data_IF_957449397664
#
_entry.id   IF_957449397664
#
_cell.length_a   1.000
_cell.length_b   1.000
_cell.length_c   1.000
_cell.angle_alpha   90.00
_cell.angle_beta   90.00
_cell.angle_gamma   90.00
#
_symmetry.space_group_name_H-M   'P 1'
#
loop_
_entity.id
_entity.type
_entity.pdbx_description
1 polymer ?
#
# COMPACT_ATOMS: atom_id res chain seq x y z
N UNK A 1 45.97 15.26 -4.39
CA UNK A 1 46.28 14.71 -6.09
C UNK A 1 46.35 13.35 -5.70
N UNK A 2 45.57 12.81 -6.98
CA UNK A 2 45.53 12.76 -8.23
C UNK A 2 43.67 12.20 -8.21
N UNK A 3 42.66 13.12 -8.74
CA UNK A 3 42.03 12.98 -10.38
C UNK A 3 41.00 12.01 -10.21
N UNK A 4 39.80 12.93 -10.58
CA UNK A 4 38.49 12.23 -10.95
C UNK A 4 38.23 12.02 -12.30
N UNK A 5 38.23 10.50 -13.20
CA UNK A 5 37.49 10.61 -14.70
C UNK A 5 36.33 11.26 -14.61
N UNK A 6 35.66 12.35 -15.62
CA UNK A 6 35.24 12.71 -16.67
C UNK A 6 33.87 12.14 -17.08
N UNK A 7 33.30 13.49 -17.54
CA UNK A 7 32.09 13.25 -17.71
C UNK A 7 32.02 13.46 -19.01
N UNK A 8 30.80 12.19 -20.14
CA UNK A 8 31.18 12.29 -21.59
C UNK A 8 29.71 13.28 -21.71
N UNK A 9 29.70 13.89 -22.29
CA UNK A 9 28.38 14.40 -23.18
C UNK A 9 28.41 13.93 -24.40
N UNK A 10 27.08 13.98 -24.36
CA UNK A 10 26.84 13.02 -25.38
C UNK A 10 25.98 14.32 -26.57
N UNK A 11 26.29 14.49 -27.76
CA UNK A 11 25.82 15.61 -28.38
C UNK A 11 24.54 14.42 -29.27
N UNK A 12 23.83 15.82 -29.66
CA UNK A 12 22.28 15.75 -30.20
C UNK A 12 22.38 16.09 -31.09
N UNK A 13 21.93 15.23 -32.11
CA UNK A 13 21.74 14.96 -33.59
C UNK A 13 20.92 15.59 -33.88
N UNK A 14 20.20 16.85 -34.32
CA UNK A 14 19.04 17.50 -34.88
C UNK A 14 19.41 17.46 -36.54
N UNK A 15 18.21 16.31 -37.45
CA UNK A 15 17.88 16.39 -38.97
C UNK A 15 16.94 17.49 -39.09
N UNK A 16 16.98 18.29 -39.17
CA UNK A 16 16.74 19.36 -40.01
C UNK A 16 15.99 18.93 -41.13
N UNK A 17 14.60 18.25 -41.55
CA UNK A 17 14.09 18.43 -42.77
C UNK A 17 13.00 19.71 -43.27
N UNK A 18 13.33 19.52 -44.70
CA UNK A 18 12.44 20.58 -45.12
C UNK A 18 10.79 21.01 -45.07
N UNK A 19 10.62 22.05 -44.85
CA UNK A 19 9.68 22.54 -45.00
C UNK A 19 8.58 22.62 -46.63
N UNK A 20 7.37 21.45 -46.77
CA UNK A 20 6.96 21.64 -47.87
C UNK A 20 5.39 22.93 -47.14
N UNK A 21 5.54 23.77 -48.10
CA UNK A 21 4.08 24.63 -48.34
C UNK A 21 3.23 23.99 -49.40
N UNK A 22 2.34 23.49 -48.51
CA UNK A 22 1.01 22.64 -49.24
C UNK A 22 -0.29 23.70 -48.68
N UNK A 23 0.16 24.50 -49.88
CA UNK A 23 -1.79 25.66 -49.85
C UNK A 23 -2.83 24.48 -50.67
N UNK A 24 -3.37 24.42 -49.74
CA UNK A 24 -4.89 23.90 -50.61
C UNK A 24 -5.88 24.55 -49.37
N UNK A 25 -6.68 25.40 -49.72
CA UNK A 25 -7.94 25.66 -49.69
C UNK A 25 -8.85 24.89 -50.74
N UNK A 26 -9.72 24.17 -49.90
CA UNK A 26 -11.22 24.05 -50.54
C UNK A 26 -11.91 22.88 -49.14
N UNK A 27 -13.22 23.17 -48.39
CA UNK A 27 -14.61 22.84 -48.72
C UNK A 27 -14.35 21.30 -47.65
N UNK A 28 -15.09 21.62 -46.15
CA UNK A 28 -15.57 20.67 -45.70
C UNK A 28 -16.51 21.41 -44.65
N UNK A 29 -17.60 22.15 -45.13
CA UNK A 29 -18.54 22.23 -44.39
C UNK A 29 -19.67 20.75 -44.02
N UNK A 30 -18.83 19.83 -43.11
CA UNK A 30 -19.19 19.00 -43.04
C UNK A 30 -19.21 18.17 -41.15
N UNK A 31 -20.34 18.49 -40.47
CA UNK A 31 -20.79 17.77 -39.39
C UNK A 31 -19.90 17.85 -38.10
N UNK A 32 -19.54 18.83 -37.65
CA UNK A 32 -18.83 18.55 -36.25
C UNK A 32 -19.53 18.29 -34.87
N UNK A 33 -21.07 17.20 -35.36
CA UNK A 33 -21.48 17.29 -34.00
C UNK A 33 -21.29 15.81 -33.68
N UNK A 34 -20.78 15.04 -34.43
CA UNK A 34 -20.04 13.34 -33.79
C UNK A 34 -19.33 13.05 -33.68
N UNK A 35 -18.17 14.48 -33.91
CA UNK A 35 -16.33 13.94 -33.43
C UNK A 35 -16.79 14.66 -32.03
N UNK A 36 -17.35 15.15 -31.48
CA UNK A 36 -17.32 15.77 -30.35
C UNK A 36 -18.06 14.83 -29.54
N UNK A 37 -19.04 14.08 -29.72
CA UNK A 37 -19.63 12.50 -29.02
C UNK A 37 -18.49 12.04 -29.01
N UNK A 38 -18.13 11.67 -29.98
CA UNK A 38 -17.05 10.33 -29.89
C UNK A 38 -15.74 10.59 -28.96
N UNK A 39 -15.27 11.69 -28.86
CA UNK A 39 -14.19 11.84 -28.44
C UNK A 39 -14.82 11.78 -26.65
N UNK A 40 -15.77 12.51 -26.01
CA UNK A 40 -16.78 12.04 -24.47
C UNK A 40 -16.72 10.89 -24.51
N UNK A 41 -17.57 9.93 -25.40
CA UNK A 41 -17.08 8.44 -25.50
C UNK A 41 -15.78 7.55 -24.60
N UNK A 42 -15.10 8.22 -25.41
CA UNK A 42 -13.74 7.92 -24.75
C UNK A 42 -12.68 7.93 -23.55
N UNK A 43 -13.12 9.59 -23.14
CA UNK A 43 -12.76 9.94 -22.22
C UNK A 43 -13.33 9.11 -20.74
N UNK A 44 -14.99 8.79 -20.78
CA UNK A 44 -15.68 8.05 -20.00
C UNK A 44 -15.10 6.72 -19.92
N UNK A 45 -14.42 6.22 -20.94
CA UNK A 45 -14.23 4.46 -20.73
C UNK A 45 -12.75 4.59 -19.89
N UNK A 46 -11.75 5.38 -19.93
CA UNK A 46 -10.36 5.08 -19.61
C UNK A 46 -10.95 5.43 -18.39
N UNK A 47 -11.75 6.50 -17.56
CA UNK A 47 -11.72 6.65 -16.02
C UNK A 47 -13.01 5.13 -15.26
N UNK A 48 -12.92 4.28 -16.39
CA UNK A 48 -13.89 3.34 -15.60
C UNK A 48 -12.49 1.99 -15.20
N UNK A 49 -11.01 2.05 -15.78
CA UNK A 49 -10.02 0.99 -16.10
C UNK A 49 -8.79 2.00 -14.60
N UNK A 50 -8.72 2.75 -14.26
CA UNK A 50 -8.40 3.05 -13.00
C UNK A 50 -9.10 3.15 -12.20
N UNK A 51 -8.49 1.25 -11.67
CA UNK A 51 -8.92 1.10 -10.56
C UNK A 51 -8.12 1.24 -9.39
N UNK A 52 -8.78 2.67 -8.92
CA UNK A 52 -8.23 3.47 -7.68
C UNK A 52 -8.14 2.84 -6.48
N UNK A 53 -6.63 2.29 -6.34
CA UNK A 53 -6.61 1.99 -4.74
C UNK A 53 -6.83 2.57 -3.65
N UNK A 54 -7.06 2.15 -2.92
CA UNK A 54 -7.83 3.07 -2.07
C UNK A 54 -6.84 4.67 -0.94
N UNK A 55 -7.65 5.45 -1.04
CA UNK A 55 -6.60 6.73 -1.16
C UNK A 55 -5.89 7.02 -0.31
N UNK A 56 -6.11 6.20 0.35
CA UNK A 56 -5.26 5.86 2.08
C UNK A 56 -3.79 5.00 1.46
N UNK A 57 -3.58 4.51 0.98
CA UNK A 57 -2.65 3.94 0.04
C UNK A 57 -1.66 4.53 -1.33
N UNK A 58 -2.29 5.83 -1.47
CA UNK A 58 -1.55 7.08 -1.96
C UNK A 58 -0.65 7.96 -1.63
N UNK A 59 -1.24 7.64 -0.07
CA UNK A 59 -0.65 8.80 1.53
C UNK A 59 0.77 8.30 1.46
N UNK A 60 0.85 7.11 1.69
CA UNK A 60 2.10 6.26 1.32
C UNK A 60 3.04 6.83 0.51
N UNK A 61 2.51 7.83 -0.38
CA UNK A 61 4.23 8.20 -1.49
C UNK A 61 4.39 9.18 -1.18
N UNK A 62 3.70 9.62 0.16
CA UNK A 62 4.43 11.14 0.94
C UNK A 62 5.07 10.48 2.03
N UNK A 63 5.49 9.94 2.46
CA UNK A 63 5.66 9.29 3.69
C UNK A 63 6.99 8.02 3.24
N UNK A 64 8.12 8.38 3.92
CA UNK A 64 9.61 6.81 3.56
C UNK A 64 9.73 6.25 4.94
N UNK A 65 8.93 6.99 5.95
CA UNK A 65 8.39 6.52 7.46
C UNK A 65 7.67 5.46 7.57
N UNK A 66 7.79 3.78 7.57
CA UNK A 66 6.91 3.18 8.39
C UNK A 66 7.86 2.16 9.77
N UNK A 67 6.91 2.17 10.26
CA UNK A 67 6.71 1.63 11.54
C UNK A 67 6.22 -0.08 11.69
N UNK A 68 6.49 -0.96 12.25
CA UNK A 68 5.93 -2.00 12.56
C UNK A 68 5.76 -2.50 14.00
N UNK A 69 4.30 -2.48 14.31
CA UNK A 69 4.12 -2.81 16.03
C UNK A 69 4.05 -4.14 15.69
N UNK A 70 4.52 -5.18 17.12
CA UNK A 70 4.04 -6.13 17.14
C UNK A 70 3.29 -6.74 18.13
N UNK A 71 1.94 -7.56 17.22
CA UNK A 71 0.78 -8.62 17.91
C UNK A 71 1.21 -9.02 19.68
N UNK A 72 0.21 -9.12 20.60
CA UNK A 72 0.06 -9.84 21.78
C UNK A 72 0.10 -11.17 21.17
N UNK A 73 0.66 -12.27 22.20
CA UNK A 73 0.20 -13.64 22.12
C UNK A 73 -1.19 -13.80 21.84
N UNK A 74 -1.67 -14.63 20.91
CA UNK A 74 -3.24 -14.84 20.41
C UNK A 74 -4.14 -15.36 21.62
N UNK A 75 -5.09 -14.67 22.09
CA UNK A 75 -5.92 -15.00 23.49
C UNK A 75 -6.80 -15.92 23.43
N UNK A 76 -7.14 -16.78 22.35
CA UNK A 76 -7.65 -17.77 22.55
C UNK A 76 -6.37 -18.94 22.37
N UNK A 77 -5.16 -19.22 22.09
CA UNK A 77 -4.51 -20.10 21.88
C UNK A 77 -2.79 -20.33 23.27
N UNK A 78 -2.80 -19.03 23.21
CA UNK A 78 -2.16 -18.79 24.06
C UNK A 78 -2.58 -17.56 25.26
N UNK A 79 -3.96 -17.84 25.83
CA UNK A 79 -4.48 -17.15 26.92
C UNK A 79 -3.59 -16.73 27.68
N UNK A 80 -3.11 -17.44 28.89
CA UNK A 80 -2.26 -17.34 29.82
C UNK A 80 -0.93 -16.25 29.88
N UNK A 81 -0.37 -16.25 28.51
CA UNK A 81 0.64 -15.18 28.08
C UNK A 81 -0.02 -14.05 27.71
N UNK A 82 -1.12 -13.93 26.96
CA UNK A 82 -1.84 -12.87 26.63
C UNK A 82 -2.28 -11.89 27.81
N UNK A 83 -2.59 -12.64 28.89
CA UNK A 83 -3.33 -12.23 30.02
C UNK A 83 -2.16 -11.84 30.79
N UNK A 84 -1.34 -12.35 30.94
CA UNK A 84 0.00 -11.89 31.23
C UNK A 84 1.07 -10.45 31.06
N UNK A 85 1.00 -10.62 29.48
CA UNK A 85 1.53 -9.73 28.41
C UNK A 85 0.02 -8.01 28.68
N UNK A 86 -1.25 -8.55 28.64
CA UNK A 86 -1.91 -7.32 28.54
C UNK A 86 -1.60 -6.63 29.69
N UNK A 87 -1.22 -6.97 30.96
CA UNK A 87 -1.06 -6.11 32.19
C UNK A 87 0.18 -5.63 32.13
N UNK A 88 1.05 -5.33 31.33
CA UNK A 88 2.06 -4.77 31.47
C UNK A 88 2.19 -3.53 30.69
N UNK A 89 2.95 -2.29 31.44
CA UNK A 89 2.39 -0.71 31.15
C UNK A 89 3.00 -0.44 29.41
N UNK A 90 3.83 -1.11 28.94
CA UNK A 90 4.45 -1.09 27.58
C UNK A 90 3.79 -1.85 26.25
N UNK A 91 2.08 -1.71 27.06
CA UNK A 91 1.30 -2.14 25.21
C UNK A 91 0.47 -1.48 25.46
N UNK A 92 -0.17 -1.12 24.34
CA UNK A 92 -0.73 -0.24 23.19
C UNK A 92 -2.01 -0.94 22.36
N UNK A 93 -3.46 -0.47 22.50
CA UNK A 93 -4.67 -0.48 21.70
C UNK A 93 -4.20 0.34 20.27
N UNK A 94 -4.57 -0.91 18.86
CA UNK A 94 -4.72 0.04 18.17
C UNK A 94 -5.65 -0.58 17.10
N UNK A 95 -7.02 0.25 16.94
CA UNK A 95 -8.15 -0.60 16.44
C UNK A 95 -9.12 -1.43 17.90
N UNK A 96 -8.73 -1.45 18.60
CA UNK A 96 -8.94 -2.42 19.55
C UNK A 96 -8.32 -3.91 19.96
N UNK A 97 -7.35 -3.85 19.47
CA UNK A 97 -6.73 -5.06 19.67
C UNK A 97 -5.45 -4.62 20.05
N UNK A 98 -4.74 -5.75 20.80
CA UNK A 98 -3.27 -5.02 21.50
C UNK A 98 -1.91 -5.02 21.03
N UNK A 99 -1.16 -4.69 21.04
CA UNK A 99 0.34 -4.52 20.38
C UNK A 99 1.60 -4.03 21.37
N UNK A 100 2.46 -4.78 21.42
CA UNK A 100 3.71 -3.77 22.12
C UNK A 100 3.95 -2.82 21.47
N UNK A 101 3.95 -1.21 22.09
CA UNK A 101 4.33 -0.23 22.11
C UNK A 101 5.68 -0.16 21.68
N UNK A 102 6.93 -0.51 21.70
CA UNK A 102 7.74 -0.73 20.81
C UNK A 102 7.30 -0.96 19.88
N UNK A 103 7.56 -0.03 18.74
CA UNK A 103 7.46 -0.59 17.64
C UNK A 103 8.68 0.04 16.91
N UNK A 104 8.80 -0.93 15.57
CA UNK A 104 10.47 -0.52 14.85
C UNK A 104 10.23 -0.30 13.91
N UNK A 105 10.80 1.11 13.62
CA UNK A 105 11.23 1.43 12.34
C UNK A 105 11.54 0.54 11.14
N UNK A 106 10.80 0.57 10.16
CA UNK A 106 11.48 -0.46 9.11
C UNK A 106 12.70 0.52 8.41
N UNK A 107 13.49 -0.21 8.41
CA UNK A 107 15.33 0.44 7.75
C UNK A 107 15.35 -0.56 6.13
N UNK A 108 16.34 -0.37 5.35
CA UNK A 108 17.14 -0.74 4.66
C UNK A 108 15.58 -2.06 3.63
N UNK A 109 16.08 -3.29 3.69
CA UNK A 109 15.54 -3.71 2.64
C UNK A 109 14.09 -4.16 3.61
N UNK A 110 14.40 -4.15 4.54
CA UNK A 110 12.45 -4.75 5.17
C UNK A 110 11.43 -3.32 4.19
N UNK A 111 12.14 -1.92 4.79
CA UNK A 111 11.51 -0.75 4.16
C UNK A 111 10.72 -1.05 2.77
N UNK A 112 12.07 -1.07 1.67
CA UNK A 112 11.90 -1.53 0.29
C UNK A 112 10.70 -2.65 0.45
N UNK A 113 10.96 -3.86 0.86
CA UNK A 113 9.81 -4.83 0.41
C UNK A 113 8.50 -4.43 1.20
N UNK A 114 8.44 -4.01 2.22
CA UNK A 114 7.89 -3.69 2.86
C UNK A 114 6.35 -2.68 1.94
N UNK A 115 7.02 -1.41 1.41
CA UNK A 115 6.71 -0.36 0.65
C UNK A 115 6.18 -1.42 -1.11
N UNK A 116 7.28 -2.05 -1.56
CA UNK A 116 6.43 -2.72 -2.47
C UNK A 116 5.16 -3.95 -2.59
N UNK A 117 5.16 -4.55 -1.18
CA UNK A 117 3.99 -5.41 -0.65
C UNK A 117 2.50 -4.52 -0.96
N UNK A 118 2.51 -3.13 0.20
CA UNK A 118 2.28 -1.73 0.47
C UNK A 118 1.62 -1.40 -1.07
N UNK A 119 2.60 -1.00 -2.04
CA UNK A 119 2.02 -0.38 -3.10
C UNK A 119 1.39 -1.54 -4.39
N UNK A 120 1.92 -2.22 -4.17
CA UNK A 120 1.44 -4.18 -5.26
C UNK A 120 -0.17 -3.92 -4.93
N UNK A 121 -0.72 -3.76 -6.82
CA UNK A 121 -2.04 -4.14 -5.82
C UNK A 121 -2.73 -5.39 -6.03
N UNK A 122 -2.04 -6.52 -6.22
CA UNK A 122 -2.43 -8.19 -6.32
C UNK A 122 -2.06 -8.29 -4.98
N UNK A 123 -1.27 -7.21 -4.00
CA UNK A 123 -0.99 -8.06 -2.51
C UNK A 123 -1.98 -7.98 -1.43
N UNK A 124 -3.10 -7.26 -1.20
CA UNK A 124 -4.38 -6.81 -1.14
C UNK A 124 -5.70 -6.73 -1.99
N UNK A 125 -6.78 -8.17 -1.55
CA UNK A 125 -8.30 -7.68 -2.41
C UNK A 125 -9.07 -7.42 -1.24
N UNK A 126 -9.73 -6.27 -1.79
CA UNK A 126 -11.07 -5.86 -0.63
C UNK A 126 -12.15 -7.26 -0.38
N UNK A 127 -12.33 -7.18 0.76
CA UNK A 127 -13.39 -8.25 1.06
C UNK A 127 -14.11 -8.19 0.71
N UNK A 128 -14.66 -8.96 0.57
CA UNK A 128 -16.72 -8.49 -0.09
C UNK A 128 -17.30 -9.38 1.70
N UNK A 129 -18.13 -8.34 1.48
CA UNK A 129 -19.02 -8.71 3.00
C UNK A 129 -20.14 -10.21 2.64
N UNK A 130 -20.16 -10.69 1.44
CA UNK A 130 -20.28 -12.12 1.11
C UNK A 130 -19.16 -13.30 1.59
N UNK A 131 -17.94 -12.88 2.07
CA UNK A 131 -17.37 -13.78 2.18
C UNK A 131 -17.50 -14.63 3.64
N UNK A 132 -17.41 -15.96 3.03
CA UNK A 132 -17.92 -17.08 4.38
C UNK A 132 -16.92 -16.89 5.17
N UNK A 133 -17.48 -16.95 6.61
CA UNK A 133 -17.06 -16.86 7.80
C UNK A 133 -15.72 -18.28 7.97
N UNK A 134 -14.61 -17.70 8.20
CA UNK A 134 -13.60 -18.19 8.23
C UNK A 134 -13.23 -18.93 9.91
N UNK A 135 -13.09 -20.63 9.49
CA UNK A 135 -12.68 -20.97 10.39
C UNK A 135 -12.29 -20.36 11.38
N UNK A 136 -11.08 -19.20 11.19
CA UNK A 136 -9.97 -19.09 12.04
C UNK A 136 -10.26 -18.24 13.17
N UNK A 137 -11.25 -18.24 13.81
CA UNK A 137 -11.62 -17.29 14.72
C UNK A 137 -12.02 -15.64 14.90
N UNK A 138 -12.24 -14.89 15.94
CA UNK A 138 -12.06 -13.41 16.08
C UNK A 138 -10.72 -13.23 15.39
N UNK A 139 -10.75 -12.17 14.39
CA UNK A 139 -9.80 -11.79 13.99
C UNK A 139 -8.93 -10.87 14.64
N UNK A 140 -7.36 -11.41 14.98
CA UNK A 140 -6.44 -10.99 15.99
C UNK A 140 -4.74 -10.80 15.20
N UNK A 141 -4.49 -9.86 14.80
CA UNK A 141 -3.56 -9.10 14.16
C UNK A 141 -2.56 -9.66 14.76
N UNK A 142 -1.59 -10.23 14.30
CA UNK A 142 -0.31 -10.60 14.57
C UNK A 142 0.78 -9.06 14.18
N UNK A 143 0.47 -8.33 13.41
CA UNK A 143 1.46 -7.08 13.44
C UNK A 143 0.31 -6.15 12.98
N UNK A 144 1.06 -5.34 13.13
CA UNK A 144 0.44 -3.43 12.38
C UNK A 144 1.84 -2.41 11.94
N UNK A 145 1.69 -2.15 10.42
CA UNK A 145 2.13 -1.47 9.78
C UNK A 145 1.72 -0.11 10.10
N UNK A 146 2.23 0.76 10.57
CA UNK A 146 2.09 2.45 10.32
C UNK A 146 2.90 3.29 10.07
N UNK A 147 2.56 4.33 9.44
CA UNK A 147 2.62 5.28 8.54
C UNK A 147 1.81 6.39 8.85
N UNK A 148 2.64 7.65 9.05
CA UNK A 148 1.78 9.01 8.90
C UNK A 148 2.11 9.76 7.52
N UNK A 149 0.82 10.14 7.43
CA UNK A 149 0.29 11.48 6.40
C UNK A 149 -0.58 12.67 6.56
N UNK A 150 -0.06 13.36 6.03
CA UNK A 150 -0.52 14.68 6.17
C UNK A 150 -0.93 14.52 8.27
N UNK A 151 -0.34 14.53 8.95
CA UNK A 151 -0.85 14.53 10.37
C UNK A 151 -1.62 13.00 10.89
N UNK A 152 -2.15 12.90 10.06
CA UNK A 152 -2.82 11.32 10.67
C UNK A 152 -1.98 9.76 10.10
N UNK A 153 -2.17 9.49 11.36
CA UNK A 153 -1.68 8.11 11.83
C UNK A 153 -2.39 6.89 11.10
N UNK A 154 -2.23 6.15 10.23
CA UNK A 154 -2.72 5.08 9.26
C UNK A 154 -2.05 3.86 10.01
N UNK A 155 -2.47 2.43 9.53
CA UNK A 155 -2.60 1.12 10.50
C UNK A 155 -3.07 0.14 9.67
N UNK A 156 -1.87 -0.60 9.49
CA UNK A 156 -2.68 -1.52 8.12
C UNK A 156 -2.12 -3.20 9.43
N UNK A 157 -3.48 -3.28 9.85
CA UNK A 157 -3.41 -4.49 10.68
C UNK A 157 -3.36 -5.92 10.04
N UNK A 158 -2.80 -6.92 10.37
CA UNK A 158 -2.38 -8.27 9.52
C UNK A 158 -2.69 -9.55 10.64
N UNK A 159 -3.30 -10.02 10.61
CA UNK A 159 -3.37 -11.39 10.74
C UNK A 159 -2.79 -12.63 9.98
N UNK A 160 -1.96 -13.39 10.26
CA UNK A 160 -1.75 -14.62 9.47
C UNK A 160 -2.69 -16.03 9.85
N UNK A 161 -3.27 -15.78 10.59
CA UNK A 161 -4.25 -17.16 10.56
C UNK A 161 -5.58 -17.07 9.98
N UNK A 162 -5.75 -15.16 9.73
CA UNK A 162 -7.51 -15.35 8.60
C UNK A 162 -6.62 -14.93 7.26
N UNK A 163 -5.60 -14.92 7.02
CA UNK A 163 -5.61 -14.15 6.15
C UNK A 163 -5.70 -12.69 5.59
N UNK A 164 -5.81 -11.56 6.37
CA UNK A 164 -6.96 -11.07 6.44
C UNK A 164 -5.94 -9.48 7.09
N UNK A 165 -6.06 -8.38 6.43
CA UNK A 165 -5.49 -7.15 7.26
C UNK A 165 -6.49 -6.29 7.07
N UNK A 166 -7.06 -5.29 8.05
CA UNK A 166 -7.83 -4.18 8.70
C UNK A 166 -6.73 -3.22 8.27
N UNK A 167 -7.13 -2.13 7.27
CA UNK A 167 -6.75 -0.76 7.05
C UNK A 167 -7.57 -0.12 8.11
N UNK A 168 -6.83 1.13 8.81
CA UNK A 168 -7.36 2.14 9.56
C UNK A 168 -6.75 3.02 9.11
N UNK A 169 -7.93 4.02 8.72
CA UNK A 169 -7.38 5.22 8.08
C UNK A 169 -8.68 6.27 8.05
N UNK A 170 -8.22 7.61 7.98
CA UNK A 170 -9.54 8.69 7.81
C UNK A 170 -10.63 8.30 8.81
N UNK A 171 -10.38 7.59 9.70
CA UNK A 171 -11.60 7.72 10.61
C UNK A 171 -12.73 5.84 9.63
N UNK A 172 -11.81 5.18 9.54
CA UNK A 172 -12.72 4.49 8.82
C UNK A 172 -11.70 2.90 9.19
N UNK A 173 -12.74 1.71 8.70
CA UNK A 173 -12.06 0.53 8.61
C UNK A 173 -12.28 -0.60 7.25
N UNK A 174 -11.33 -0.73 7.12
CA UNK A 174 -11.65 -1.37 5.69
C UNK A 174 -10.82 -3.04 5.38
N UNK A 175 -11.50 -4.03 5.73
CA UNK A 175 -11.41 -5.15 5.63
C UNK A 175 -10.49 -5.88 4.58
N UNK A 176 -9.52 -6.10 4.13
CA UNK A 176 -8.98 -6.80 3.09
C UNK A 176 -8.74 -8.77 3.27
N UNK A 177 -8.67 -9.05 1.98
CA UNK A 177 -7.99 -10.66 2.04
C UNK A 177 -6.25 -10.46 1.44
N UNK A 178 -5.42 -11.21 2.16
CA UNK A 178 -3.86 -11.22 1.81
C UNK A 178 -3.97 -12.10 0.62
N UNK A 179 -3.22 -11.59 -0.40
CA UNK A 179 -3.02 -12.35 -1.20
C UNK A 179 -1.66 -13.18 -1.66
N UNK A 180 -1.86 -14.51 -0.67
CA UNK A 180 -0.04 -14.91 -0.85
C UNK A 180 0.58 -14.35 0.10
N UNK A 181 0.22 -15.18 1.42
CA UNK A 181 0.79 -14.77 2.93
C UNK A 181 2.22 -14.48 3.19
N UNK A 182 3.30 -15.40 2.68
CA UNK A 182 4.61 -15.80 2.57
C UNK A 182 5.48 -14.77 2.69
N UNK A 183 4.95 -13.53 1.72
CA UNK A 183 6.26 -12.64 1.48
C UNK A 183 6.06 -11.67 2.85
N UNK A 184 4.85 -11.67 3.14
CA UNK A 184 4.47 -10.70 4.36
C UNK A 184 5.21 -11.56 5.64
N UNK A 185 4.59 -12.81 5.80
CA UNK A 185 5.69 -13.24 7.27
C UNK A 185 7.06 -13.35 7.06
N UNK A 186 8.08 -13.87 5.98
CA UNK A 186 9.26 -13.38 5.54
C UNK A 186 9.96 -11.92 6.62
N UNK A 187 8.77 -10.87 5.54
CA UNK A 187 9.54 -9.77 6.01
C UNK A 187 9.51 -9.36 7.66
N UNK A 188 7.65 -9.56 7.70
CA UNK A 188 7.39 -9.31 9.63
C UNK A 188 8.11 -9.79 10.51
N UNK A 189 9.08 -10.76 10.01
CA UNK A 189 9.45 -11.91 10.90
C UNK A 189 10.57 -10.84 11.79
N UNK A 190 11.48 -10.26 11.26
CA UNK A 190 12.16 -9.26 11.14
C UNK A 190 11.77 -8.48 12.20
N UNK A 191 10.43 -8.14 12.89
CA UNK A 191 9.96 -7.43 14.10
C UNK A 191 9.24 -8.41 15.44
N UNK A 192 9.91 -9.63 15.15
CA UNK A 192 9.37 -10.09 16.21
C UNK A 192 10.14 -10.15 17.57
N UNK A 193 10.34 -9.43 18.27
CA UNK A 193 11.03 -8.98 19.29
C UNK A 193 10.73 -9.28 20.78
N UNK A 194 9.54 -9.13 20.89
CA UNK A 194 9.13 -9.44 22.12
C UNK A 194 8.05 -9.80 22.78
N UNK A 195 7.83 -11.37 21.94
CA UNK A 195 6.95 -12.56 22.07
C UNK A 195 7.35 -13.39 22.56
N UNK A 196 6.76 -13.68 24.09
CA UNK A 196 7.91 -15.04 24.68
C UNK A 196 7.42 -16.28 23.80
N UNK A 197 9.04 -16.76 24.21
CA UNK A 197 9.28 -17.82 23.33
C UNK A 197 8.81 -19.23 24.03
#
# INVERSE_FOLDING_TARGET
MPLLPGWKTVAWNRKVLPVRHETDDDRWAGNTSNFMKAFLFLAAIASLLAGCREPVFQSLKKTDELFVYEGLPHPGRESDYFRKEKKNKDVTQIGGHWFYDARVKAGGQSHEGLMNLLCDRNSLSVSSPIVAQKDCGPFHPDYAIAWSSDGVENYLMICYTCWEATLIGEGRSTLYVINGIKPWQELLADFQANRPK
#
